data_IF_957132159010
#
_entry.id   IF_957132159010
#
_cell.length_a   1.000
_cell.length_b   1.000
_cell.length_c   1.000
_cell.angle_alpha   90.00
_cell.angle_beta   90.00
_cell.angle_gamma   90.00
#
_symmetry.space_group_name_H-M   'P 1'
#
loop_
_entity.id
_entity.type
_entity.pdbx_description
1 polymer ?
#
# COMPACT_ATOMS: atom_id res chain seq x y z
N UNK A 1 0.09 18.37 8.70
CA UNK A 1 -0.39 18.44 7.35
C UNK A 1 -0.29 16.90 7.20
N UNK A 2 -2.05 16.66 6.60
CA UNK A 2 -2.64 15.24 6.64
C UNK A 2 -1.46 14.72 5.27
N UNK A 3 -0.87 13.98 5.43
CA UNK A 3 -0.32 13.23 4.16
C UNK A 3 -1.12 12.51 3.16
N UNK A 4 -0.56 12.94 1.71
CA UNK A 4 -1.85 13.52 0.80
C UNK A 4 -1.59 11.63 0.55
N UNK A 5 -0.82 11.10 1.28
CA UNK A 5 -1.16 9.16 0.93
C UNK A 5 -1.95 8.78 1.49
N UNK A 6 -3.06 8.15 1.50
CA UNK A 6 -4.01 7.08 2.48
C UNK A 6 -3.63 6.38 2.82
N UNK A 7 -2.28 5.53 2.72
CA UNK A 7 -1.97 4.59 3.42
C UNK A 7 -2.07 4.12 4.29
N UNK A 8 -2.08 4.69 5.27
CA UNK A 8 -1.78 4.47 6.95
C UNK A 8 -3.74 4.00 6.77
N UNK A 9 -4.58 4.58 6.35
CA UNK A 9 -6.13 3.97 6.24
C UNK A 9 -6.41 2.96 5.21
N UNK A 10 -5.44 2.50 4.32
CA UNK A 10 -5.47 1.25 3.70
C UNK A 10 -5.06 0.36 4.77
N UNK A 11 -3.57 0.28 5.27
CA UNK A 11 -3.44 -0.78 6.21
C UNK A 11 -4.59 -1.08 7.26
N UNK A 12 -5.46 0.05 8.21
CA UNK A 12 -6.44 0.03 8.74
C UNK A 12 -7.68 -0.97 7.97
N UNK A 13 -7.63 -0.56 6.78
CA UNK A 13 -8.95 -1.88 5.54
C UNK A 13 -8.17 -2.97 5.76
N UNK A 14 -6.68 -3.03 5.62
CA UNK A 14 -6.17 -4.47 5.42
C UNK A 14 -6.46 -5.26 6.71
N UNK A 15 -5.98 -4.57 7.61
CA UNK A 15 -6.30 -5.34 8.98
C UNK A 15 -7.59 -5.70 9.25
N UNK A 16 -8.78 -5.05 8.39
CA UNK A 16 -9.92 -5.34 8.51
C UNK A 16 -10.47 -6.68 8.25
N UNK A 17 -10.13 -6.39 6.61
CA UNK A 17 -10.13 -7.62 5.49
C UNK A 17 -9.26 -8.99 6.37
N UNK A 18 -7.88 -8.95 6.84
CA UNK A 18 -7.65 -10.13 7.66
C UNK A 18 -8.17 -10.46 8.41
N UNK A 19 -8.52 -9.33 9.70
CA UNK A 19 -9.49 -10.33 10.81
C UNK A 19 -10.79 -11.00 10.47
N UNK A 20 -11.43 -10.99 9.45
CA UNK A 20 -12.81 -11.37 8.57
C UNK A 20 -11.97 -12.56 7.89
N UNK A 21 -10.69 -12.97 7.74
CA UNK A 21 -10.19 -14.60 7.28
C UNK A 21 -10.13 -14.01 5.66
N UNK A 22 -10.05 -13.06 5.14
CA UNK A 22 -9.47 -12.88 3.89
C UNK A 22 -8.03 -12.33 4.19
N UNK A 23 -6.84 -13.33 3.74
CA UNK A 23 -5.58 -13.31 3.81
C UNK A 23 -4.50 -14.07 2.29
N UNK A 24 -5.35 -14.25 1.47
CA UNK A 24 -5.01 -14.69 0.37
C UNK A 24 -4.64 -13.11 -0.94
N UNK A 25 -3.62 -12.57 0.13
CA UNK A 25 -3.37 -11.23 -0.98
C UNK A 25 -1.97 -10.57 -0.19
N UNK A 26 -0.98 -10.43 -0.89
CA UNK A 26 0.20 -9.16 -0.69
C UNK A 26 -0.15 -7.76 -0.93
N UNK A 27 0.70 -6.61 -0.26
CA UNK A 27 0.14 -5.90 -0.53
C UNK A 27 1.77 -5.26 -1.03
N UNK A 28 2.50 -5.11 -1.90
CA UNK A 28 3.31 -4.37 -2.13
C UNK A 28 3.33 -2.24 -2.49
N UNK A 29 3.79 -2.03 -1.17
CA UNK A 29 4.14 -0.36 -1.51
C UNK A 29 5.18 -0.43 -2.73
N UNK A 30 4.90 0.58 -3.94
CA UNK A 30 5.89 1.42 -4.62
C UNK A 30 5.64 2.65 -4.40
N UNK A 31 7.06 3.14 -4.09
CA UNK A 31 7.63 4.29 -3.91
C UNK A 31 8.48 4.76 -3.07
N UNK A 32 9.30 6.06 -3.06
CA UNK A 32 10.25 6.27 -2.28
C UNK A 32 9.82 6.75 -1.43
N UNK A 33 10.94 5.93 0.09
CA UNK A 33 10.45 5.57 1.43
C UNK A 33 11.13 7.10 2.15
N UNK A 34 12.12 7.92 1.03
CA UNK A 34 12.88 8.99 2.11
C UNK A 34 11.79 10.45 1.69
N UNK A 35 10.97 10.26 0.83
CA UNK A 35 10.39 11.71 0.34
C UNK A 35 9.49 12.30 1.20
N UNK A 36 8.94 11.62 2.51
CA UNK A 36 8.61 12.00 3.61
C UNK A 36 8.62 11.06 4.78
N UNK A 37 9.81 11.26 5.44
CA UNK A 37 11.00 9.82 6.02
C UNK A 37 9.70 9.67 7.57
N UNK A 38 9.44 11.11 7.92
CA UNK A 38 7.91 11.13 9.58
C UNK A 38 6.63 10.24 8.63
N UNK A 39 6.26 10.11 7.20
CA UNK A 39 5.13 9.17 6.85
C UNK A 39 5.60 7.88 6.75
N UNK A 40 6.97 7.61 6.39
CA UNK A 40 6.90 6.42 6.28
C UNK A 40 7.19 5.36 7.61
N UNK A 41 8.36 6.13 8.13
CA UNK A 41 7.82 5.83 9.94
C UNK A 41 7.31 5.14 10.43
N UNK A 42 5.95 6.04 10.03
CA UNK A 42 4.40 5.57 10.96
C UNK A 42 4.00 5.28 10.26
N UNK A 43 4.03 4.54 8.94
CA UNK A 43 3.12 3.13 8.29
C UNK A 43 3.93 2.32 8.41
N UNK A 44 5.63 2.38 9.10
CA UNK A 44 6.19 1.41 9.30
C UNK A 44 5.68 0.44 10.97
N UNK A 45 5.60 2.16 11.81
CA UNK A 45 4.97 1.85 13.06
C UNK A 45 3.80 1.16 13.43
N UNK A 46 2.66 1.62 12.48
CA UNK A 46 1.53 1.23 11.75
C UNK A 46 1.53 -0.66 11.62
N UNK A 47 2.33 -0.73 10.87
CA UNK A 47 2.20 -2.28 9.97
C UNK A 47 3.17 -3.36 11.23
N UNK A 48 3.46 -2.52 12.23
CA UNK A 48 4.29 -3.54 13.38
C UNK A 48 3.37 -3.57 14.31
N UNK A 49 2.39 -2.52 14.94
CA UNK A 49 1.58 -2.61 15.98
C UNK A 49 -0.06 -3.13 15.26
N UNK A 50 -0.07 -3.71 14.58
CA UNK A 50 -0.95 -4.44 13.64
C UNK A 50 -0.80 -6.07 12.89
N UNK A 51 0.73 -6.09 13.28
CA UNK A 51 1.03 -7.20 12.66
C UNK A 51 0.77 -7.55 11.13
N UNK A 52 0.60 -6.64 10.35
CA UNK A 52 0.52 -6.77 9.39
C UNK A 52 1.96 -7.17 7.97
N UNK A 53 2.99 -7.52 8.82
CA UNK A 53 4.43 -8.08 8.16
C UNK A 53 4.69 -8.68 7.20
N UNK A 54 3.68 -9.86 7.07
CA UNK A 54 3.66 -10.89 6.30
C UNK A 54 2.88 -10.50 5.21
N UNK A 55 1.51 -9.60 4.98
CA UNK A 55 0.90 -8.87 4.15
C UNK A 55 1.49 -7.61 3.54
N UNK A 56 2.59 -6.84 3.99
CA UNK A 56 3.05 -5.88 3.54
C UNK A 56 4.53 -5.40 3.59
N UNK A 57 4.83 -4.95 2.48
CA UNK A 57 6.29 -4.79 1.94
C UNK A 57 6.61 -3.88 1.19
N UNK A 58 7.69 -2.62 1.81
CA UNK A 58 8.32 -1.50 1.36
C UNK A 58 8.93 -1.90 0.17
N UNK A 59 8.60 -1.89 -1.60
CA UNK A 59 10.07 -2.31 -2.61
C UNK A 59 10.75 -1.11 -2.77
N UNK A 60 10.19 0.07 -2.27
CA UNK A 60 11.22 1.56 -2.58
C UNK A 60 10.56 1.84 -4.05
N UNK A 61 11.87 2.86 -4.61
CA UNK A 61 11.44 3.35 -5.94
C UNK A 61 11.84 2.29 -6.80
N UNK A 62 10.83 1.95 -7.59
CA UNK A 62 11.01 0.61 -8.85
C UNK A 62 10.78 1.45 -10.27
N UNK A 63 10.65 0.87 -11.23
CA UNK A 63 10.04 1.31 -12.37
C UNK A 63 8.76 0.66 -12.74
N UNK A 64 7.77 1.27 -11.88
CA UNK A 64 6.31 1.04 -11.98
C UNK A 64 5.87 0.54 -13.38
N UNK A 65 5.98 0.83 -14.67
CA UNK A 65 5.74 1.09 -16.08
C UNK A 65 6.14 -0.90 -16.17
N UNK A 66 7.58 -1.54 -15.89
CA UNK A 66 7.89 -2.35 -15.96
C UNK A 66 7.20 -3.98 -14.75
N UNK A 67 6.55 -3.07 -13.60
CA UNK A 67 5.84 -3.38 -12.98
C UNK A 67 4.62 -4.22 -12.98
N UNK A 68 4.09 -3.22 -13.53
CA UNK A 68 2.34 -3.46 -14.05
C UNK A 68 2.06 -4.75 -14.22
N UNK A 69 2.39 -5.92 -15.17
CA UNK A 69 1.95 -6.75 -15.30
C UNK A 69 2.51 -7.66 -14.35
N UNK A 70 2.97 -7.54 -13.09
CA UNK A 70 3.26 -8.32 -12.03
C UNK A 70 2.13 -8.52 -10.60
N UNK A 71 0.77 -7.29 -10.87
CA UNK A 71 0.34 -7.12 -10.06
C UNK A 71 -0.94 -7.07 -10.74
N UNK A 72 -2.22 -8.00 -9.87
CA UNK A 72 -3.89 -8.45 -10.06
C UNK A 72 -4.37 -7.05 -10.27
N UNK A 73 -3.53 -6.01 -9.01
CA UNK A 73 -4.56 -4.59 -8.64
C UNK A 73 -3.40 -4.01 -8.53
N UNK A 74 -4.20 -2.52 -8.92
CA UNK A 74 -3.31 -1.45 -8.50
C UNK A 74 -3.62 -0.17 -7.72
N UNK A 75 -3.79 -0.27 -6.64
CA UNK A 75 -3.89 0.93 -5.59
C UNK A 75 -3.30 2.45 -5.36
N UNK A 76 -4.00 3.38 -5.42
CA UNK A 76 -3.71 4.45 -5.47
C UNK A 76 -3.94 5.43 -4.04
N UNK A 77 -4.04 4.93 -2.94
CA UNK A 77 -4.85 5.73 -1.69
C UNK A 77 -4.38 7.17 -1.71
N UNK A 78 -5.36 7.80 -2.70
CA UNK A 78 -4.72 10.06 -2.48
C UNK A 78 -6.14 10.26 -2.29
N UNK A 79 -6.14 11.25 -1.06
CA UNK A 79 -6.91 12.20 -1.31
C UNK A 79 -7.66 13.46 -1.82
N UNK A 80 -6.30 13.60 -2.92
CA UNK A 80 -6.53 14.59 -3.94
C UNK A 80 -6.17 14.63 -5.29
N UNK A 81 -5.63 13.52 -5.73
CA UNK A 81 -5.51 13.20 -7.45
C UNK A 81 -5.95 11.64 -7.09
N UNK A 82 -7.02 11.83 -8.07
CA UNK A 82 -7.67 10.65 -8.88
C UNK A 82 -7.10 10.43 -9.94
N UNK A 83 -6.44 9.35 -10.15
CA UNK A 83 -6.01 8.38 -11.50
C UNK A 83 -6.35 7.22 -11.17
N UNK A 84 -7.31 6.43 -11.69
CA UNK A 84 -8.09 5.33 -11.49
C UNK A 84 -7.80 4.29 -12.91
N UNK A 85 -6.70 3.84 -13.24
CA UNK A 85 -6.16 2.80 -13.71
C UNK A 85 -6.48 1.08 -13.38
N UNK A 86 -7.47 0.64 -13.78
CA UNK A 86 -8.54 -0.67 -14.00
C UNK A 86 -7.79 -1.48 -15.26
N UNK A 87 -7.30 -2.51 -14.69
CA UNK A 87 -6.96 -3.72 -15.91
C UNK A 87 -7.13 -4.66 -14.87
N UNK A 88 -8.57 -6.02 -15.21
CA UNK A 88 -8.68 -7.11 -15.07
C UNK A 88 -8.31 -7.65 -15.94
N UNK A 89 -7.69 -8.82 -15.21
CA UNK A 89 -7.59 -10.01 -16.25
C UNK A 89 -8.14 -11.35 -15.45
N UNK A 90 -8.72 -12.25 -15.75
CA UNK A 90 -8.94 -12.94 -15.49
C UNK A 90 -7.80 -14.58 -15.99
#
# INVERSE_FOLDING_TARGET
MVPIKGLADLLDALHLLISRGVEDFTLDVLGPTDHVPEYYELCRQKIEELHLERWVSFRGTVDVRAQLGRYDLLLMPSYTKASLWWRWRR
#
